data_IF_276087756763
#
_entry.id   IF_276087756763
#
_cell.length_a   1.000
_cell.length_b   1.000
_cell.length_c   1.000
_cell.angle_alpha   90.00
_cell.angle_beta   90.00
_cell.angle_gamma   90.00
#
_symmetry.space_group_name_H-M   'P 1'
#
loop_
_entity.id
_entity.type
_entity.pdbx_description
1 polymer ?
#
# COMPACT_ATOMS: atom_id res chain seq x y z
N UNK A 1 -55.37 37.61 57.49
CA UNK A 1 -54.07 38.52 56.83
C UNK A 1 -53.05 37.41 57.00
N UNK A 2 -51.85 37.68 55.90
CA UNK A 2 -50.56 37.04 55.96
C UNK A 2 -50.68 35.50 56.08
N UNK A 3 -50.48 34.60 54.99
CA UNK A 3 -49.76 34.35 53.76
C UNK A 3 -48.26 33.65 54.28
N UNK A 4 -48.34 32.87 54.26
CA UNK A 4 -46.92 32.09 53.96
C UNK A 4 -46.62 30.92 53.41
N UNK A 5 -46.32 31.03 52.17
CA UNK A 5 -46.62 29.51 51.03
C UNK A 5 -44.96 29.35 50.80
N UNK A 6 -44.21 28.28 51.01
CA UNK A 6 -43.16 28.10 50.51
C UNK A 6 -43.39 27.05 49.45
N UNK A 7 -43.23 27.92 48.32
CA UNK A 7 -43.17 26.71 46.68
C UNK A 7 -41.78 26.44 46.85
N UNK A 8 -40.91 25.57 46.87
CA UNK A 8 -39.93 24.84 46.12
C UNK A 8 -40.13 25.03 44.31
N UNK A 9 -39.82 25.38 43.99
CA UNK A 9 -39.19 25.49 42.22
C UNK A 9 -38.98 24.11 41.94
N UNK A 10 -38.93 23.64 40.62
CA UNK A 10 -38.85 22.21 40.15
C UNK A 10 -37.37 22.63 39.28
N UNK A 11 -36.30 22.20 39.82
CA UNK A 11 -35.08 22.17 38.99
C UNK A 11 -35.75 20.72 37.65
N UNK A 12 -35.29 22.14 36.85
CA UNK A 12 -35.25 21.40 35.33
C UNK A 12 -33.96 20.62 35.16
N UNK A 13 -34.29 19.09 35.13
CA UNK A 13 -33.15 18.39 34.32
C UNK A 13 -33.50 18.47 33.23
N UNK A 14 -32.27 18.13 32.31
CA UNK A 14 -32.70 18.02 31.15
C UNK A 14 -33.73 16.74 30.74
N UNK A 15 -34.81 17.43 29.64
CA UNK A 15 -35.70 16.04 29.01
C UNK A 15 -35.69 15.01 28.91
N UNK A 16 -36.26 13.88 28.74
CA UNK A 16 -35.72 12.74 28.70
C UNK A 16 -35.95 12.06 27.08
N UNK A 17 -36.65 13.50 26.31
CA UNK A 17 -36.44 13.51 25.17
C UNK A 17 -34.76 14.01 24.66
N UNK A 18 -34.31 14.80 25.13
CA UNK A 18 -33.55 15.40 24.65
C UNK A 18 -31.99 14.18 24.79
N UNK A 19 -32.06 14.00 26.19
CA UNK A 19 -31.37 12.41 26.31
C UNK A 19 -31.41 11.66 25.71
N UNK A 20 -32.44 11.01 24.57
CA UNK A 20 -32.37 10.20 23.60
C UNK A 20 -32.24 10.89 22.33
N UNK A 21 -32.40 12.05 21.91
CA UNK A 21 -31.75 12.22 20.26
C UNK A 21 -30.55 12.30 20.64
N UNK A 22 -29.61 13.06 21.71
CA UNK A 22 -28.29 12.79 22.06
C UNK A 22 -27.78 11.58 21.64
N UNK A 23 -28.15 10.48 22.42
CA UNK A 23 -27.92 9.10 22.36
C UNK A 23 -27.67 8.57 20.48
N UNK A 24 -29.08 9.01 19.78
CA UNK A 24 -29.07 8.67 18.65
C UNK A 24 -28.87 9.52 17.51
N UNK A 25 -28.11 10.14 17.93
CA UNK A 25 -27.41 11.47 17.21
C UNK A 25 -25.72 10.59 17.32
N UNK A 26 -25.06 10.59 18.68
CA UNK A 26 -23.87 9.62 18.68
C UNK A 26 -24.03 7.98 18.24
N UNK A 27 -24.80 7.21 18.25
CA UNK A 27 -25.33 6.42 17.49
C UNK A 27 -25.07 6.19 16.36
N UNK A 28 -25.57 7.16 15.24
CA UNK A 28 -25.63 7.49 14.31
C UNK A 28 -24.47 7.91 13.43
N UNK A 29 -23.36 9.26 14.68
CA UNK A 29 -21.80 9.27 14.24
C UNK A 29 -20.90 8.32 14.06
N UNK A 30 -21.50 6.91 15.27
CA UNK A 30 -20.39 5.65 15.91
C UNK A 30 -20.53 4.92 14.57
N UNK A 31 -21.75 4.77 14.14
CA UNK A 31 -21.86 4.10 12.66
C UNK A 31 -21.40 4.19 11.51
N UNK A 32 -21.44 6.07 11.38
CA UNK A 32 -21.08 6.08 10.13
C UNK A 32 -19.54 6.52 10.02
N UNK A 33 -18.86 6.42 11.46
CA UNK A 33 -17.43 6.50 11.43
C UNK A 33 -17.31 4.84 11.57
N UNK A 34 -17.62 3.52 11.77
CA UNK A 34 -17.30 2.26 11.53
C UNK A 34 -17.77 2.28 9.79
N UNK A 35 -18.14 3.07 9.24
CA UNK A 35 -18.64 2.55 7.81
C UNK A 35 -17.55 3.10 7.11
N UNK A 36 -16.55 4.41 7.53
CA UNK A 36 -15.68 5.00 6.87
C UNK A 36 -14.24 4.42 7.38
N UNK A 37 -14.60 3.79 8.84
CA UNK A 37 -13.49 3.04 9.06
C UNK A 37 -13.42 1.41 7.52
N UNK A 38 -14.38 1.02 8.08
CA UNK A 38 -14.52 -0.26 7.08
C UNK A 38 -13.81 -0.05 5.41
N UNK A 39 -14.51 1.62 5.18
CA UNK A 39 -13.26 1.49 3.28
C UNK A 39 -12.33 1.98 3.68
N UNK A 40 -11.75 2.59 4.67
CA UNK A 40 -10.22 2.54 4.96
C UNK A 40 -9.35 1.61 4.68
N UNK A 41 -10.41 0.36 5.60
CA UNK A 41 -9.60 -0.73 5.81
C UNK A 41 -8.93 -1.60 4.36
N UNK A 42 -10.49 -1.23 3.35
CA UNK A 42 -9.83 -1.94 2.17
C UNK A 42 -8.78 -1.35 1.74
N UNK A 43 -8.44 -0.32 1.58
CA UNK A 43 -6.76 0.36 1.17
C UNK A 43 -5.59 -0.01 2.13
N UNK A 44 -6.19 -0.55 3.48
CA UNK A 44 -4.67 -1.49 4.19
C UNK A 44 -4.58 -3.50 3.38
N UNK A 45 -5.21 -3.31 2.73
CA UNK A 45 -5.40 -4.88 2.10
C UNK A 45 -4.13 -5.31 1.34
N UNK A 46 -3.04 -4.39 0.91
CA UNK A 46 -1.86 -4.81 0.48
C UNK A 46 -1.17 -5.53 1.72
N UNK A 47 -0.88 -4.11 2.94
CA UNK A 47 0.06 -4.33 4.23
C UNK A 47 -0.84 -6.17 5.23
N UNK A 48 -1.76 -6.48 4.48
CA UNK A 48 -2.39 -7.71 5.58
C UNK A 48 -1.96 -8.99 4.17
N UNK A 49 -1.77 -9.07 2.95
CA UNK A 49 -1.66 -9.49 1.98
C UNK A 49 -0.24 -10.19 1.51
N UNK A 50 1.23 -8.77 1.98
CA UNK A 50 2.48 -9.32 1.55
C UNK A 50 2.57 -10.39 2.72
N UNK A 51 3.09 -10.36 3.93
CA UNK A 51 3.30 -11.42 4.62
C UNK A 51 2.22 -12.26 4.68
N UNK A 52 1.03 -12.90 4.86
CA UNK A 52 0.60 -13.59 4.14
C UNK A 52 0.74 -14.72 3.32
N UNK A 53 0.89 -14.21 1.61
CA UNK A 53 1.51 -14.41 0.75
C UNK A 53 3.10 -15.15 0.57
N UNK A 54 3.92 -14.24 2.09
CA UNK A 54 5.17 -14.63 2.44
C UNK A 54 5.12 -15.78 3.07
N UNK A 55 4.19 -16.56 4.46
CA UNK A 55 4.09 -17.64 5.02
C UNK A 55 4.00 -18.70 3.89
N UNK A 56 3.07 -18.40 2.97
CA UNK A 56 2.31 -19.64 2.12
C UNK A 56 3.60 -19.84 1.18
N UNK A 57 4.78 -18.70 0.84
CA UNK A 57 5.79 -19.50 0.10
C UNK A 57 6.60 -20.31 1.58
N UNK A 58 6.96 -19.86 2.03
CA UNK A 58 7.67 -20.32 2.98
C UNK A 58 7.07 -22.13 3.50
N UNK A 59 5.49 -22.01 3.80
CA UNK A 59 5.26 -23.14 3.81
C UNK A 59 4.95 -24.51 2.54
N UNK A 60 4.80 -23.74 1.58
CA UNK A 60 4.47 -24.63 0.72
C UNK A 60 6.36 -24.95 0.36
N UNK A 61 7.36 -24.34 0.15
CA UNK A 61 8.84 -24.86 -0.15
C UNK A 61 9.39 -25.47 1.00
N UNK A 62 8.75 -25.40 2.93
CA UNK A 62 9.69 -26.47 3.78
C UNK A 62 8.82 -27.64 3.32
N UNK A 63 7.16 -27.97 2.91
CA UNK A 63 6.30 -28.92 3.07
C UNK A 63 7.02 -29.75 1.32
N UNK A 64 7.31 -29.29 0.61
CA UNK A 64 7.66 -30.08 -0.61
C UNK A 64 9.53 -30.56 -0.44
N UNK A 65 9.95 -29.77 0.65
CA UNK A 65 11.51 -30.02 0.95
C UNK A 65 11.30 -31.58 1.99
N UNK A 66 10.51 -31.48 2.94
CA UNK A 66 10.38 -32.39 3.53
C UNK A 66 9.96 -33.74 2.73
N UNK A 67 8.66 -33.74 2.11
CA UNK A 67 8.13 -34.60 1.31
C UNK A 67 9.48 -35.21 -0.06
N UNK A 68 10.09 -34.43 -0.33
CA UNK A 68 11.30 -35.18 -1.23
C UNK A 68 12.16 -36.06 -0.13
N UNK A 69 12.66 -35.15 0.74
CA UNK A 69 13.67 -35.77 1.56
C UNK A 69 13.35 -36.87 2.42
N UNK A 70 12.26 -37.12 2.79
CA UNK A 70 11.41 -38.03 3.77
C UNK A 70 11.28 -39.48 2.73
N UNK A 71 10.96 -38.76 1.44
CA UNK A 71 10.67 -39.87 0.51
C UNK A 71 11.81 -40.75 -0.31
N UNK A 72 12.85 -39.67 -0.35
CA UNK A 72 14.05 -40.09 -0.37
C UNK A 72 14.71 -41.07 0.19
N UNK A 73 14.44 -40.85 1.75
CA UNK A 73 15.23 -41.42 2.90
C UNK A 73 14.20 -42.96 2.43
N UNK A 74 13.16 -42.59 2.84
CA UNK A 74 12.19 -44.34 2.70
C UNK A 74 12.86 -45.12 1.51
N UNK A 75 13.07 -44.49 0.16
CA UNK A 75 13.18 -45.68 -0.82
C UNK A 75 14.85 -46.13 -0.65
N UNK A 76 15.72 -45.13 0.18
CA UNK A 76 16.82 -45.68 0.32
C UNK A 76 16.92 -46.65 1.82
N UNK A 77 15.74 -47.08 2.52
CA UNK A 77 16.30 -47.76 3.95
C UNK A 77 16.12 -49.31 2.88
N UNK A 78 15.24 -49.49 1.78
CA UNK A 78 14.90 -50.60 0.88
C UNK A 78 16.01 -51.49 0.72
N UNK A 79 17.09 -50.84 -0.30
CA UNK A 79 18.42 -51.77 -0.65
C UNK A 79 19.49 -51.87 0.56
N UNK A 80 19.44 -51.19 1.78
CA UNK A 80 20.02 -51.47 2.82
C UNK A 80 19.24 -52.81 3.41
N UNK A 81 18.50 -53.38 3.26
CA UNK A 81 17.93 -54.24 4.08
C UNK A 81 17.36 -55.81 3.09
N UNK A 82 17.89 -55.58 1.78
CA UNK A 82 18.03 -56.93 0.96
C UNK A 82 18.98 -56.54 0.33
N UNK A 83 20.05 -55.86 -0.19
CA UNK A 83 20.66 -55.61 -1.75
C UNK A 83 22.27 -55.00 -1.03
N UNK A 84 22.96 -54.83 0.30
CA UNK A 84 23.61 -54.79 0.82
C UNK A 84 24.58 -55.85 1.82
N UNK A 85 26.14 -55.40 1.30
CA UNK A 85 26.93 -56.41 2.41
C UNK A 85 26.70 -55.47 3.67
N UNK A 86 26.60 -56.50 5.09
CA UNK A 86 26.15 -55.63 6.88
C UNK A 86 27.64 -53.99 6.61
N UNK A 87 28.50 -54.69 6.02
CA UNK A 87 29.38 -53.36 6.35
C UNK A 87 29.22 -52.25 5.64
N UNK A 88 28.68 -52.25 4.42
CA UNK A 88 27.92 -51.49 2.70
C UNK A 88 26.67 -50.75 3.73
N UNK A 89 25.96 -51.26 4.06
CA UNK A 89 24.47 -51.50 4.46
C UNK A 89 24.85 -50.39 5.51
N UNK A 90 25.74 -50.48 6.98
CA UNK A 90 26.09 -49.31 8.06
C UNK A 90 26.58 -47.99 7.54
N UNK A 91 27.08 -47.96 6.30
CA UNK A 91 27.81 -46.82 5.85
C UNK A 91 26.81 -45.90 5.13
N UNK A 92 25.52 -46.75 4.09
CA UNK A 92 24.44 -46.44 3.76
C UNK A 92 23.19 -45.64 4.76
N UNK A 93 23.09 -46.67 5.61
CA UNK A 93 22.20 -46.26 6.75
C UNK A 93 22.59 -44.81 7.69
N UNK A 94 24.12 -44.67 8.06
CA UNK A 94 24.37 -43.35 8.57
C UNK A 94 24.76 -42.24 7.27
N UNK A 95 24.57 -42.35 6.02
CA UNK A 95 24.57 -41.44 5.21
C UNK A 95 22.96 -41.08 5.33
N UNK A 96 22.05 -41.98 5.14
CA UNK A 96 20.39 -41.35 5.05
C UNK A 96 20.42 -40.96 6.55
N UNK A 97 20.84 -41.11 8.22
CA UNK A 97 20.49 -40.41 9.25
C UNK A 97 21.41 -39.33 9.28
N UNK A 98 22.79 -39.16 8.12
CA UNK A 98 23.24 -37.59 8.05
C UNK A 98 21.84 -36.71 7.28
N UNK A 99 21.45 -37.30 6.50
CA UNK A 99 20.43 -36.70 5.70
C UNK A 99 19.25 -36.19 6.55
N UNK A 100 18.67 -36.82 7.26
CA UNK A 100 17.59 -36.86 8.08
C UNK A 100 18.16 -36.00 9.28
N UNK A 101 18.83 -35.49 9.73
CA UNK A 101 19.84 -34.36 10.51
C UNK A 101 19.69 -33.39 9.78
N UNK A 102 20.29 -33.18 8.82
CA UNK A 102 20.08 -32.42 7.45
C UNK A 102 19.06 -31.30 7.63
N UNK A 103 18.07 -32.46 7.27
CA UNK A 103 16.79 -32.54 7.17
C UNK A 103 15.69 -31.67 8.17
N UNK A 104 16.19 -32.47 9.74
CA UNK A 104 15.65 -31.38 10.75
C UNK A 104 16.37 -29.97 11.13
N UNK A 105 17.53 -30.03 11.13
CA UNK A 105 18.18 -28.54 11.03
C UNK A 105 17.75 -27.74 9.89
N UNK A 106 17.28 -28.06 8.19
CA UNK A 106 16.41 -26.71 7.63
C UNK A 106 14.89 -26.55 8.53
N UNK A 107 14.59 -27.77 8.90
CA UNK A 107 12.81 -27.66 9.23
C UNK A 107 12.96 -27.00 10.65
N UNK A 108 13.59 -26.79 11.27
CA UNK A 108 13.68 -26.00 12.33
C UNK A 108 14.08 -24.34 12.10
N UNK A 109 14.83 -23.78 11.24
CA UNK A 109 15.18 -22.94 10.18
C UNK A 109 13.81 -22.67 9.73
N UNK A 110 13.07 -23.42 9.09
CA UNK A 110 11.99 -22.94 8.37
C UNK A 110 10.60 -22.46 9.06
N UNK A 111 10.78 -23.39 10.21
CA UNK A 111 9.71 -23.50 11.76
C UNK A 111 10.44 -21.86 12.20
N UNK A 112 10.70 -21.04 11.96
CA UNK A 112 11.50 -19.82 12.75
C UNK A 112 10.94 -19.07 11.53
N UNK A 113 11.45 -19.22 10.61
CA UNK A 113 11.06 -18.08 9.55
C UNK A 113 9.05 -17.84 9.23
N UNK A 114 8.72 -19.39 9.60
CA UNK A 114 7.05 -19.26 9.51
C UNK A 114 6.46 -18.84 11.07
N UNK A 115 7.31 -18.79 11.87
CA UNK A 115 6.68 -18.44 13.10
C UNK A 115 6.48 -16.70 12.81
N UNK A 116 7.90 -16.01 12.51
CA UNK A 116 8.14 -14.50 12.53
C UNK A 116 6.75 -14.47 11.16
N UNK A 117 6.66 -15.05 10.19
CA UNK A 117 5.61 -14.50 9.52
C UNK A 117 4.00 -14.80 9.93
N UNK A 118 3.91 -15.29 11.07
CA UNK A 118 2.59 -15.72 11.73
C UNK A 118 2.39 -14.64 12.97
N UNK A 119 3.87 -14.42 13.55
CA UNK A 119 3.99 -13.25 14.42
C UNK A 119 3.30 -11.41 13.17
N UNK A 120 4.08 -11.39 12.15
CA UNK A 120 4.02 -10.55 11.39
C UNK A 120 1.74 -9.89 11.13
N UNK A 121 1.77 -11.12 10.75
CA UNK A 121 0.33 -11.25 10.50
C UNK A 121 -0.51 -10.94 11.34
N UNK A 122 -0.30 -11.26 12.43
CA UNK A 122 -1.04 -11.66 13.62
C UNK A 122 -0.44 -9.72 14.34
N UNK A 123 0.39 -9.20 13.91
CA UNK A 123 0.71 -7.96 14.74
C UNK A 123 -0.31 -6.80 13.86
N UNK A 124 -0.51 -7.41 12.53
CA UNK A 124 -1.04 -6.28 11.94
C UNK A 124 -2.42 -6.27 11.54
N UNK A 125 -3.06 -7.95 12.29
CA UNK A 125 -4.96 -7.97 12.64
C UNK A 125 -4.77 -6.94 13.99
N UNK A 126 -3.50 -7.45 14.76
CA UNK A 126 -3.96 -6.75 16.14
C UNK A 126 -3.71 -5.03 15.80
N UNK A 127 -2.81 -4.53 15.00
CA UNK A 127 -3.09 -3.07 14.60
C UNK A 127 -4.42 -2.40 13.91
N UNK A 128 -5.30 -3.61 12.69
CA UNK A 128 -6.32 -3.04 12.81
C UNK A 128 -7.43 -3.30 13.86
N UNK A 129 -7.16 -3.78 14.44
CA UNK A 129 -8.17 -4.52 15.88
C UNK A 129 -8.41 -3.01 16.66
N UNK A 130 -6.96 -2.31 16.60
CA UNK A 130 -6.74 -1.14 17.52
C UNK A 130 -7.57 0.08 17.11
N UNK A 131 -7.90 0.19 15.62
CA UNK A 131 -8.59 1.04 14.82
C UNK A 131 -10.06 1.48 15.61
N UNK A 132 -9.75 1.86 17.08
CA UNK A 132 -10.92 2.41 18.10
C UNK A 132 -10.59 3.99 17.62
N UNK A 133 -12.48 4.36 18.46
CA UNK A 133 -12.14 6.10 18.46
C UNK A 133 -11.63 6.90 19.37
N UNK A 134 -10.71 6.05 20.57
CA UNK A 134 -10.10 6.75 21.45
C UNK A 134 -8.34 6.69 20.77
N UNK A 135 -8.38 5.91 20.37
CA UNK A 135 -6.45 5.92 19.65
C UNK A 135 -6.29 6.65 18.49
N UNK A 136 -7.64 6.61 17.75
CA UNK A 136 -8.01 6.84 16.25
C UNK A 136 -6.83 7.70 15.52
N UNK A 137 -6.00 8.59 16.82
CA UNK A 137 -4.89 9.69 15.87
C UNK A 137 -3.34 8.93 15.97
N UNK A 138 -3.06 7.96 16.96
CA UNK A 138 -1.91 7.21 17.36
C UNK A 138 -2.13 6.52 16.38
N UNK A 139 -2.87 5.78 15.94
CA UNK A 139 -3.40 4.44 14.98
C UNK A 139 -2.83 5.20 13.73
N UNK A 140 -3.49 6.50 13.00
CA UNK A 140 -3.23 7.18 12.16
C UNK A 140 -2.11 7.99 11.38
N UNK A 141 -0.93 7.85 12.58
CA UNK A 141 0.24 8.43 12.66
C UNK A 141 0.60 6.88 12.43
N UNK A 142 0.58 5.44 12.87
CA UNK A 142 1.15 4.33 12.76
C UNK A 142 1.20 4.07 11.64
N UNK A 143 -0.16 4.08 10.92
CA UNK A 143 -0.46 3.53 9.53
C UNK A 143 0.19 4.67 8.00
N UNK A 144 0.30 6.32 8.77
CA UNK A 144 0.90 6.78 7.79
C UNK A 144 2.21 6.94 7.81
N UNK A 145 3.16 5.96 9.04
CA UNK A 145 4.20 5.73 9.24
C UNK A 145 4.59 4.42 7.92
N UNK A 146 3.50 3.39 7.99
CA UNK A 146 3.73 1.87 7.17
C UNK A 146 3.74 2.51 5.70
N UNK A 147 2.61 3.58 5.70
CA UNK A 147 2.76 4.16 3.95
C UNK A 147 3.77 4.90 3.55
N UNK A 148 4.43 5.73 4.10
CA UNK A 148 5.93 5.98 4.05
C UNK A 148 7.06 4.75 4.22
N UNK A 149 7.22 4.29 5.21
CA UNK A 149 8.02 3.26 4.90
C UNK A 149 7.76 2.26 3.54
N UNK A 150 6.22 2.02 2.96
CA UNK A 150 6.44 1.11 2.07
C UNK A 150 6.71 1.99 0.54
N UNK A 151 6.57 3.00 0.35
CA UNK A 151 7.05 4.75 -0.61
C UNK A 151 8.49 4.54 -0.76
N UNK A 152 8.87 4.18 0.53
CA UNK A 152 10.55 4.34 0.62
C UNK A 152 11.08 3.37 -0.26
N UNK A 153 10.69 2.38 0.48
CA UNK A 153 11.71 1.24 -0.35
C UNK A 153 11.40 0.92 -1.32
N UNK A 154 9.75 1.46 -2.25
CA UNK A 154 9.68 1.47 -3.72
C UNK A 154 10.65 2.40 -4.56
N UNK A 155 10.70 3.48 -4.16
CA UNK A 155 11.87 4.76 -4.24
C UNK A 155 13.24 4.31 -4.08
N UNK A 156 13.41 2.98 -3.86
CA UNK A 156 14.97 2.57 -3.14
C UNK A 156 15.48 3.21 -2.01
N UNK A 157 14.73 3.95 -1.06
CA UNK A 157 15.86 4.84 0.24
C UNK A 157 15.35 3.41 1.16
N UNK A 158 16.13 2.42 0.99
CA UNK A 158 15.91 1.79 1.66
C UNK A 158 16.40 1.77 3.20
N UNK A 159 17.66 3.04 3.53
CA UNK A 159 18.53 3.03 5.01
C UNK A 159 17.36 4.27 5.30
N UNK A 160 16.61 4.85 4.70
CA UNK A 160 15.48 5.87 5.41
C UNK A 160 14.22 4.76 5.95
N UNK A 161 13.82 3.76 5.07
CA UNK A 161 12.73 3.07 5.82
C UNK A 161 13.06 2.22 6.58
N UNK A 162 14.40 1.62 7.20
CA UNK A 162 14.69 1.12 7.22
C UNK A 162 14.62 2.07 9.05
N UNK A 163 15.54 2.73 9.28
CA UNK A 163 15.50 3.67 10.25
C UNK A 163 14.33 3.91 10.82
N UNK A 164 13.11 4.79 9.94
CA UNK A 164 11.79 4.71 9.92
C UNK A 164 11.10 3.77 10.60
N UNK A 165 11.32 2.17 10.68
CA UNK A 165 10.34 1.26 11.14
C UNK A 165 11.21 1.13 12.75
N UNK A 166 12.62 1.62 12.79
CA UNK A 166 12.89 0.93 14.02
C UNK A 166 12.67 2.07 14.94
N UNK A 167 13.01 3.71 14.69
CA UNK A 167 12.53 4.90 15.88
C UNK A 167 11.21 4.38 16.03
N UNK A 168 10.16 3.78 15.31
CA UNK A 168 8.84 3.77 15.20
C UNK A 168 8.51 2.73 15.96
N UNK A 169 9.36 1.69 15.98
CA UNK A 169 9.15 0.33 16.45
C UNK A 169 7.68 -0.36 15.70
N UNK A 170 8.13 -0.47 14.45
CA UNK A 170 6.87 -0.89 13.11
C UNK A 170 7.45 -1.85 12.57
N UNK A 171 8.88 -2.32 12.66
CA UNK A 171 9.01 -3.38 11.98
C UNK A 171 8.37 -4.64 11.95
N UNK A 172 7.57 -5.11 12.64
CA UNK A 172 6.51 -5.99 12.17
C UNK A 172 5.32 -5.84 10.85
N UNK A 173 5.32 -4.30 10.98
CA UNK A 173 3.85 -4.02 10.33
C UNK A 173 4.66 -3.87 8.69
N UNK A 174 5.53 -3.61 8.28
CA UNK A 174 6.56 -2.93 7.45
C UNK A 174 7.18 -4.49 6.37
N UNK A 175 7.19 -4.45 5.48
CA UNK A 175 8.00 -5.35 4.35
C UNK A 175 9.14 -5.25 3.83
N UNK A 176 10.15 -5.08 4.63
CA UNK A 176 11.43 -4.90 4.44
C UNK A 176 12.08 -5.65 3.86
N UNK A 177 12.36 -6.91 4.82
CA UNK A 177 12.63 -8.05 3.82
C UNK A 177 12.52 -8.36 2.85
N UNK A 178 11.13 -8.44 2.09
CA UNK A 178 10.71 -8.57 0.70
C UNK A 178 11.11 -7.61 0.08
N UNK A 179 11.23 -6.48 0.44
CA UNK A 179 12.01 -5.13 -0.72
C UNK A 179 13.56 -5.59 -0.71
N UNK A 180 13.95 -5.88 0.31
CA UNK A 180 15.48 -6.63 0.30
C UNK A 180 15.77 -7.73 -0.92
N UNK A 181 14.71 -8.72 -1.15
CA UNK A 181 15.12 -9.71 -1.84
C UNK A 181 14.68 -8.91 -3.56
N UNK A 182 13.98 -7.93 -3.18
CA UNK A 182 13.78 -7.70 -4.57
C UNK A 182 14.14 -6.65 -5.25
N UNK A 183 15.76 -6.11 -4.24
CA UNK A 183 16.56 -4.92 -4.71
C UNK A 183 17.90 -5.95 -4.84
N UNK A 184 17.61 -7.06 -4.54
CA UNK A 184 18.91 -8.04 -4.70
C UNK A 184 18.72 -8.80 -6.17
N UNK A 185 17.91 -8.77 -6.89
CA UNK A 185 17.66 -8.80 -8.49
C UNK A 185 17.32 -7.71 -8.79
N UNK A 186 17.06 -6.80 -8.83
CA UNK A 186 16.93 -5.64 -9.38
C UNK A 186 18.45 -4.89 -9.55
N UNK A 187 19.29 -5.00 -8.54
CA UNK A 187 20.91 -4.80 -8.26
C UNK A 187 21.66 -5.42 -9.67
N UNK A 188 21.14 -6.68 -9.54
CA UNK A 188 21.86 -7.89 -10.48
C UNK A 188 21.34 -7.58 -12.19
N UNK A 189 20.38 -7.22 -12.01
CA UNK A 189 19.41 -6.69 -13.59
C UNK A 189 20.48 -5.46 -13.98
N UNK A 190 20.82 -4.62 -13.04
CA UNK A 190 21.13 -3.38 -13.24
C UNK A 190 22.74 -3.24 -13.78
N UNK A 191 23.35 -4.47 -13.10
CA UNK A 191 24.51 -5.19 -13.41
C UNK A 191 24.68 -5.89 -14.29
N UNK A 192 23.74 -6.65 -14.88
CA UNK A 192 23.47 -7.19 -16.34
C UNK A 192 23.64 -8.77 -15.90
N UNK A 193 23.25 -9.48 -15.10
CA UNK A 193 23.12 -10.76 -14.32
C UNK A 193 21.84 -11.01 -14.23
N UNK A 194 21.18 -11.99 -15.25
CA UNK A 194 20.03 -12.28 -15.02
C UNK A 194 19.81 -13.50 -14.29
N UNK A 195 20.63 -14.23 -13.68
CA UNK A 195 20.80 -15.40 -12.92
C UNK A 195 19.78 -15.44 -11.87
N UNK A 196 19.61 -14.36 -10.96
CA UNK A 196 18.99 -14.24 -9.97
C UNK A 196 17.59 -14.03 -10.30
N UNK A 197 17.00 -12.82 -10.90
CA UNK A 197 16.15 -13.08 -11.75
C UNK A 197 15.27 -14.38 -12.36
N UNK A 198 16.24 -15.83 -13.32
CA UNK A 198 15.72 -16.75 -13.70
C UNK A 198 15.58 -17.58 -12.27
N UNK A 199 16.55 -17.91 -11.23
CA UNK A 199 16.27 -18.41 -9.75
C UNK A 199 14.60 -18.06 -9.47
N UNK A 200 14.67 -16.69 -9.16
CA UNK A 200 12.97 -15.95 -8.86
C UNK A 200 12.06 -16.47 -9.98
N UNK A 201 11.97 -16.51 -11.11
CA UNK A 201 11.13 -16.93 -11.89
C UNK A 201 10.62 -18.72 -11.93
N UNK A 202 11.94 -19.58 -11.48
CA UNK A 202 11.98 -20.97 -11.23
C UNK A 202 11.13 -21.01 -10.01
N UNK A 203 11.29 -20.64 -8.57
CA UNK A 203 10.56 -20.38 -7.51
C UNK A 203 8.94 -20.23 -7.50
N UNK A 204 8.90 -19.16 -8.66
CA UNK A 204 7.07 -18.48 -8.67
C UNK A 204 6.39 -19.30 -9.94
N UNK A 205 7.26 -20.18 -10.45
CA UNK A 205 6.98 -20.59 -11.86
C UNK A 205 5.32 -21.02 -12.16
N UNK A 206 4.81 -21.38 -10.99
CA UNK A 206 3.51 -21.82 -11.03
C UNK A 206 2.70 -20.60 -10.68
N UNK A 207 2.81 -19.62 -9.86
CA UNK A 207 2.26 -18.44 -10.05
C UNK A 207 2.05 -17.76 -11.31
N UNK A 208 3.67 -17.37 -12.20
CA UNK A 208 3.61 -16.54 -13.06
C UNK A 208 2.87 -17.38 -14.21
N UNK A 209 2.87 -18.64 -14.39
CA UNK A 209 2.43 -19.78 -15.24
C UNK A 209 0.79 -19.19 -15.23
N UNK A 210 0.02 -18.85 -14.28
CA UNK A 210 -1.67 -18.56 -14.18
C UNK A 210 -1.22 -17.19 -14.31
N UNK A 211 -0.65 -16.29 -14.15
CA UNK A 211 -0.84 -14.75 -14.04
C UNK A 211 -0.31 -14.44 -15.39
N UNK A 212 -0.16 -15.64 -16.23
CA UNK A 212 0.55 -15.44 -17.95
C UNK A 212 1.45 -14.59 -18.48
N UNK A 213 2.45 -14.21 -17.10
CA UNK A 213 3.83 -13.47 -17.39
C UNK A 213 4.51 -13.72 -18.25
N UNK A 214 4.94 -12.60 -19.43
CA UNK A 214 6.03 -13.03 -20.29
C UNK A 214 7.70 -12.55 -19.81
N UNK A 215 7.91 -12.45 -18.11
CA UNK A 215 8.83 -12.19 -17.52
C UNK A 215 10.08 -12.93 -18.09
N UNK A 216 9.79 -14.47 -17.53
CA UNK A 216 10.74 -15.45 -17.67
C UNK A 216 11.05 -15.36 -18.90
N UNK A 217 10.23 -15.21 -20.13
CA UNK A 217 10.16 -15.42 -21.79
C UNK A 217 11.41 -14.26 -21.81
N UNK A 218 10.68 -12.98 -21.50
CA UNK A 218 12.30 -11.52 -22.12
C UNK A 218 12.98 -12.13 -21.35
N UNK A 219 13.71 -12.51 -19.80
CA UNK A 219 14.78 -13.07 -19.49
C UNK A 219 15.62 -13.75 -20.61
N UNK A 220 14.83 -15.03 -21.07
CA UNK A 220 15.78 -15.68 -21.80
C UNK A 220 16.13 -15.17 -22.62
N UNK A 221 15.07 -14.29 -23.24
CA UNK A 221 15.74 -13.77 -24.90
C UNK A 221 16.74 -12.73 -24.52
N UNK A 222 17.34 -11.82 -23.29
CA UNK A 222 18.35 -11.16 -23.47
C UNK A 222 19.29 -11.78 -23.16
N UNK A 223 19.19 -13.22 -21.86
CA UNK A 223 20.47 -13.97 -21.76
C UNK A 223 20.94 -14.62 -23.42
N UNK A 224 19.40 -15.12 -24.40
CA UNK A 224 20.68 -15.10 -25.53
C UNK A 224 21.14 -13.49 -26.43
N UNK A 225 20.55 -12.63 -26.26
CA UNK A 225 21.29 -11.47 -27.07
C UNK A 225 22.59 -11.73 -26.46
N UNK A 226 23.06 -11.94 -25.12
CA UNK A 226 24.18 -11.46 -24.23
C UNK A 226 25.28 -12.52 -25.14
N UNK A 227 24.32 -14.04 -25.42
CA UNK A 227 25.41 -14.94 -25.98
C UNK A 227 25.87 -14.48 -27.46
N UNK A 228 24.56 -14.03 -27.97
CA UNK A 228 25.16 -13.14 -29.16
C UNK A 228 26.37 -11.91 -29.48
N UNK A 229 26.32 -11.48 -28.91
CA UNK A 229 27.06 -9.56 -27.88
C UNK A 229 28.37 -10.34 -27.95
N UNK A 230 28.30 -11.41 -27.27
CA UNK A 230 30.11 -12.51 -26.91
C UNK A 230 30.21 -12.88 -27.73
N UNK A 231 29.83 -12.94 -29.18
CA UNK A 231 30.24 -13.39 -30.39
C UNK A 231 30.28 -15.10 -30.45
N UNK A 232 29.47 -15.43 -29.34
CA UNK A 232 29.47 -16.98 -29.19
C UNK A 232 28.09 -17.59 -29.64
N UNK A 233 28.00 -17.35 -31.42
CA UNK A 233 26.67 -18.06 -32.03
C UNK A 233 26.44 -19.68 -31.78
N UNK A 234 27.86 -20.67 -31.34
CA UNK A 234 27.01 -22.13 -31.65
C UNK A 234 26.66 -22.12 -30.00
N UNK A 235 27.20 -21.30 -29.55
CA UNK A 235 26.06 -21.65 -27.93
C UNK A 235 24.80 -20.49 -27.53
N UNK A 236 24.85 -20.17 -28.31
CA UNK A 236 23.58 -19.31 -28.18
C UNK A 236 22.12 -20.11 -29.25
N UNK A 237 22.84 -20.71 -30.34
CA UNK A 237 22.05 -21.54 -31.12
C UNK A 237 21.32 -22.99 -29.69
N UNK A 238 22.42 -23.46 -28.72
CA UNK A 238 22.14 -24.57 -28.69
C UNK A 238 21.42 -24.05 -27.36
N UNK A 239 21.45 -22.93 -26.89
CA UNK A 239 20.68 -22.10 -26.07
C UNK A 239 19.49 -21.71 -26.30
N UNK A 240 18.99 -21.75 -27.48
CA UNK A 240 17.94 -20.94 -28.29
C UNK A 240 17.08 -22.65 -28.02
N UNK A 241 17.46 -23.59 -28.65
CA UNK A 241 16.97 -25.03 -28.79
C UNK A 241 16.62 -25.46 -27.22
N UNK A 242 17.33 -25.07 -26.60
CA UNK A 242 17.20 -25.56 -24.82
C UNK A 242 15.94 -24.55 -24.36
N UNK A 243 15.90 -23.46 -24.61
CA UNK A 243 15.59 -22.61 -23.81
C UNK A 243 14.08 -22.13 -24.51
N UNK A 244 14.61 -21.59 -25.25
CA UNK A 244 13.53 -20.71 -26.29
C UNK A 244 12.63 -21.36 -27.51
N UNK A 245 12.69 -22.74 -27.72
CA UNK A 245 12.00 -23.71 -28.32
C UNK A 245 10.53 -23.36 -27.71
N UNK A 246 10.26 -24.03 -26.32
CA UNK A 246 8.84 -24.43 -25.69
C UNK A 246 8.16 -23.05 -25.91
N UNK A 247 8.38 -21.70 -26.16
CA UNK A 247 7.56 -20.73 -26.42
C UNK A 247 7.66 -20.46 -27.93
N UNK A 248 7.90 -21.35 -29.16
CA UNK A 248 7.92 -21.16 -30.39
C UNK A 248 6.15 -21.02 -30.33
N UNK A 249 5.29 -21.88 -29.97
CA UNK A 249 4.22 -22.23 -30.58
C UNK A 249 3.29 -21.05 -30.11
N UNK A 250 3.86 -19.56 -28.96
CA UNK A 250 3.33 -18.46 -28.37
C UNK A 250 4.11 -17.07 -29.59
N UNK A 251 4.92 -17.30 -29.42
CA UNK A 251 5.68 -15.76 -29.02
C UNK A 251 6.84 -16.08 -30.65
N UNK A 252 6.40 -16.94 -31.94
CA UNK A 252 7.11 -17.13 -32.71
C UNK A 252 7.59 -15.86 -33.43
N UNK A 253 7.19 -15.04 -33.75
CA UNK A 253 7.39 -13.72 -34.12
C UNK A 253 8.51 -13.21 -33.07
N UNK A 254 8.60 -12.74 -32.13
CA UNK A 254 9.48 -12.31 -31.44
C UNK A 254 10.72 -12.92 -31.10
N UNK A 255 10.43 -14.25 -31.45
CA UNK A 255 11.63 -15.74 -31.30
C UNK A 255 12.58 -15.12 -32.96
N UNK A 256 11.69 -15.21 -33.67
CA UNK A 256 12.46 -14.97 -35.30
C UNK A 256 12.89 -13.40 -35.29
N UNK A 257 12.36 -12.38 -34.77
CA UNK A 257 13.38 -11.27 -34.52
C UNK A 257 14.35 -11.24 -33.86
N UNK A 258 14.50 -12.30 -32.94
CA UNK A 258 15.71 -12.49 -31.91
C UNK A 258 16.96 -12.91 -32.69
N UNK A 259 16.45 -14.45 -33.05
CA UNK A 259 17.75 -14.86 -33.86
C UNK A 259 17.60 -14.66 -35.12
N UNK A 260 17.37 -13.45 -35.90
CA UNK A 260 18.21 -12.85 -36.71
C UNK A 260 19.03 -11.80 -35.81
N UNK A 261 19.28 -11.78 -35.18
CA UNK A 261 20.39 -10.92 -34.43
C UNK A 261 21.41 -12.06 -34.12
N UNK A 262 21.63 -13.32 -35.33
CA UNK A 262 22.96 -13.92 -35.13
C UNK A 262 23.74 -13.25 -36.67
N UNK A 263 23.25 -12.63 -37.00
CA UNK A 263 23.09 -12.47 -38.30
C UNK A 263 23.29 -10.62 -38.26
N UNK A 264 22.53 -9.96 -37.91
CA UNK A 264 22.53 -8.74 -37.41
C UNK A 264 23.43 -8.20 -35.76
N UNK A 265 24.39 -8.56 -35.59
CA UNK A 265 25.24 -8.65 -34.55
C UNK A 265 24.79 -6.87 -33.49
N UNK A 266 26.03 -6.95 -32.61
CA UNK A 266 25.63 -5.69 -31.38
C UNK A 266 26.21 -4.56 -32.41
N UNK A 267 27.04 -4.25 -33.84
CA UNK A 267 27.73 -3.68 -34.34
C UNK A 267 26.62 -2.49 -35.54
N UNK A 268 25.36 -3.21 -35.65
CA UNK A 268 24.78 -3.43 -36.84
C UNK A 268 23.81 -1.79 -36.79
N UNK A 269 23.84 -1.86 -37.92
CA UNK A 269 23.48 -0.07 -38.24
C UNK A 269 21.80 0.22 -39.11
N UNK A 270 21.17 -1.33 -38.98
CA UNK A 270 19.73 -1.45 -38.80
C UNK A 270 19.03 -1.22 -37.59
N UNK A 271 18.69 -0.01 -37.61
CA UNK A 271 17.61 0.04 -36.13
C UNK A 271 17.01 -0.80 -35.34
N UNK A 272 16.06 -2.00 -36.75
CA UNK A 272 14.80 -2.58 -36.13
C UNK A 272 15.84 -3.78 -35.02
N UNK A 273 16.71 -3.83 -35.07
CA UNK A 273 17.90 -5.07 -34.48
C UNK A 273 19.11 -4.06 -33.56
N UNK A 274 19.31 -3.23 -33.92
CA UNK A 274 20.18 -2.52 -32.80
C UNK A 274 19.29 -2.06 -31.42
N UNK A 275 18.17 -2.01 -31.24
CA UNK A 275 17.66 -1.81 -30.26
C UNK A 275 17.23 -2.91 -29.20
N UNK A 276 17.41 -4.30 -29.76
CA UNK A 276 17.70 -5.19 -29.05
C UNK A 276 18.93 -5.52 -28.38
N UNK A 277 19.56 -4.38 -28.39
CA UNK A 277 21.24 -4.39 -27.90
C UNK A 277 21.77 -3.06 -26.79
N UNK A 278 20.46 -2.82 -26.76
CA UNK A 278 20.73 -1.01 -26.20
C UNK A 278 20.97 -1.12 -24.79
N UNK A 279 21.44 -0.69 -23.79
CA UNK A 279 21.23 -0.85 -22.29
C UNK A 279 19.27 -0.41 -21.81
N UNK A 280 18.77 0.22 -22.14
CA UNK A 280 17.74 0.10 -22.14
C UNK A 280 16.53 -1.01 -22.08
N UNK A 281 17.14 -2.00 -22.58
CA UNK A 281 16.84 -3.53 -22.22
C UNK A 281 16.69 -4.03 -20.94
N UNK A 282 17.49 -3.85 -20.07
CA UNK A 282 17.25 -3.65 -18.57
C UNK A 282 16.93 -3.00 -18.25
N UNK A 283 16.61 -1.96 -18.27
CA UNK A 283 15.22 -1.03 -17.29
C UNK A 283 14.26 -1.72 -17.89
N UNK A 284 13.43 -2.00 -19.05
CA UNK A 284 12.70 -2.40 -19.34
C UNK A 284 12.54 -3.47 -18.20
N UNK A 285 13.57 -4.97 -18.14
CA UNK A 285 13.79 -6.09 -17.69
C UNK A 285 13.63 -5.61 -15.82
N UNK A 286 13.79 -4.58 -15.47
CA UNK A 286 14.11 -4.13 -14.12
C UNK A 286 12.10 -4.03 -13.84
N UNK A 287 12.00 -3.04 -14.60
CA UNK A 287 10.18 -2.44 -14.33
C UNK A 287 9.30 -3.88 -15.22
N UNK A 288 9.35 -4.46 -15.33
CA UNK A 288 8.85 -6.07 -15.50
C UNK A 288 9.11 -6.75 -14.51
N UNK A 289 9.88 -6.35 -13.71
CA UNK A 289 10.05 -7.67 -13.04
C UNK A 289 9.47 -6.39 -11.59
N UNK A 290 9.80 -5.59 -11.54
CA UNK A 290 8.84 -4.28 -9.99
C UNK A 290 7.64 -5.09 -10.66
N UNK A 291 6.96 -4.83 -11.75
CA UNK A 291 5.30 -5.09 -12.13
C UNK A 291 4.88 -6.91 -12.10
N UNK A 292 5.31 -7.81 -11.49
CA UNK A 292 5.20 -9.19 -11.31
C UNK A 292 5.76 -9.45 -10.29
N UNK A 293 6.70 -8.62 -9.65
CA UNK A 293 7.07 -8.48 -7.93
C UNK A 293 5.85 -8.45 -7.17
N UNK A 294 5.15 -6.90 -7.75
CA UNK A 294 4.15 -6.29 -7.01
C UNK A 294 2.58 -7.39 -7.28
N UNK A 295 2.71 -7.43 -8.28
CA UNK A 295 1.06 -8.48 -8.11
C UNK A 295 1.58 -9.84 -7.75
N UNK A 296 2.64 -10.38 -7.72
CA UNK A 296 3.00 -11.65 -6.83
C UNK A 296 2.59 -11.13 -5.71
N UNK A 297 3.02 -10.27 -5.02
CA UNK A 297 2.43 -10.30 -3.54
C UNK A 297 1.59 -9.79 -3.16
N UNK A 298 0.23 -9.13 -4.51
CA UNK A 298 -0.84 -8.32 -4.36
C UNK A 298 -0.37 -7.06 -3.64
N UNK A 299 0.47 -6.36 -4.07
CA UNK A 299 0.44 -5.31 -4.23
C UNK A 299 -0.16 -4.41 -5.52
N UNK A 300 -0.26 -2.44 -5.14
CA UNK A 300 -0.21 -2.21 -6.23
C UNK A 300 0.91 -1.75 -6.86
N UNK A 301 0.58 -1.67 -7.66
CA UNK A 301 2.18 -1.01 -9.10
C UNK A 301 2.30 0.49 -8.47
N UNK A 302 1.39 1.78 -8.10
CA UNK A 302 1.59 2.52 -7.52
C UNK A 302 1.75 2.20 -5.90
N UNK A 303 2.33 3.44 -5.25
CA UNK A 303 2.97 3.50 -4.21
C UNK A 303 1.56 3.79 -3.45
N UNK A 304 1.55 3.27 -2.00
CA UNK A 304 -0.30 3.44 -1.53
C UNK A 304 0.38 5.22 -1.30
N UNK A 305 1.36 6.17 -1.41
CA UNK A 305 1.05 7.30 -1.10
C UNK A 305 0.90 8.02 -2.04
N UNK A 306 0.81 7.83 -3.06
CA UNK A 306 0.94 8.43 -4.16
C UNK A 306 -0.98 8.12 -4.53
N UNK A 307 -1.78 7.30 -4.16
CA UNK A 307 -2.93 6.61 -4.16
C UNK A 307 -3.54 7.47 -3.23
N UNK A 308 -3.41 7.60 -1.86
CA UNK A 308 -4.12 8.48 -1.12
C UNK A 308 -3.94 10.01 -1.13
N UNK A 309 -2.72 10.83 -1.59
CA UNK A 309 -2.66 11.63 -2.10
C UNK A 309 -3.71 12.44 -3.85
N UNK A 310 -3.57 11.25 -4.17
CA UNK A 310 -4.53 11.70 -5.20
C UNK A 310 -6.02 11.82 -4.89
N UNK A 311 -5.95 10.55 -3.98
CA UNK A 311 -7.82 10.34 -3.98
C UNK A 311 -7.67 11.82 -2.72
N UNK A 312 -6.93 12.34 -1.66
CA UNK A 312 -7.40 13.52 -1.10
C UNK A 312 -7.68 14.64 -1.93
N UNK A 313 -6.41 14.88 -2.62
CA UNK A 313 -6.22 16.14 -3.64
C UNK A 313 -8.20 16.29 -4.37
N UNK A 314 -8.03 15.03 -5.43
CA UNK A 314 -9.26 14.75 -5.89
C UNK A 314 -10.78 15.38 -5.20
N UNK A 315 -10.64 14.85 -3.54
CA UNK A 315 -11.75 15.06 -3.37
C UNK A 315 -11.99 16.93 -2.84
N UNK A 316 -10.64 17.14 -3.01
CA UNK A 316 -10.52 18.38 -2.10
C UNK A 316 -10.75 19.62 -3.47
N UNK A 317 -10.41 19.07 -5.01
CA UNK A 317 -10.72 19.82 -6.04
C UNK A 317 -11.17 20.63 -6.36
N UNK A 318 -11.60 22.11 -6.27
CA UNK A 318 -12.90 22.73 -7.01
C UNK A 318 -12.24 23.84 -7.84
N UNK A 319 -12.83 24.30 -8.81
CA UNK A 319 -12.91 25.41 -9.92
C UNK A 319 -11.98 26.65 -8.93
N UNK A 320 -12.51 26.59 -7.90
CA UNK A 320 -12.08 28.09 -6.85
C UNK A 320 -10.56 27.83 -6.29
N UNK A 321 -10.60 26.91 -6.53
CA UNK A 321 -8.78 26.43 -6.13
C UNK A 321 -7.42 27.13 -6.50
N UNK A 322 -7.87 27.79 -7.56
CA UNK A 322 -7.31 28.27 -8.74
C UNK A 322 -7.21 29.79 -8.72
N UNK A 323 -7.77 30.33 -7.85
CA UNK A 323 -8.43 31.60 -7.59
C UNK A 323 -7.38 32.75 -7.14
N UNK A 324 -6.66 33.94 -7.09
CA UNK A 324 -6.43 34.49 -6.07
C UNK A 324 -6.51 34.60 -4.40
N UNK A 325 -7.76 34.34 -4.33
CA UNK A 325 -8.84 34.65 -2.63
C UNK A 325 -8.86 33.24 -2.18
N UNK A 326 -8.24 32.10 -2.96
CA UNK A 326 -7.65 30.87 -2.05
C UNK A 326 -7.66 30.86 -0.72
N UNK A 327 -8.26 30.21 0.03
CA UNK A 327 -8.39 29.88 1.08
C UNK A 327 -6.46 29.01 1.70
N UNK A 328 -5.88 30.10 2.77
CA UNK A 328 -4.68 29.09 2.93
C UNK A 328 -4.71 27.59 3.91
N UNK A 329 -6.09 27.56 4.24
CA UNK A 329 -6.28 26.64 4.65
C UNK A 329 -6.43 25.36 3.84
N UNK A 330 -6.71 25.70 2.78
CA UNK A 330 -6.79 24.81 1.42
C UNK A 330 -5.75 24.45 0.31
N UNK A 331 -5.26 23.24 0.99
CA UNK A 331 -3.80 22.32 0.03
C UNK A 331 -3.30 23.07 -1.11
N UNK A 332 -4.42 23.37 -1.80
CA UNK A 332 -4.64 24.15 -3.12
C UNK A 332 -4.59 25.04 -3.44
N UNK A 333 -4.02 25.99 -2.47
CA UNK A 333 -3.57 27.34 -2.34
C UNK A 333 -2.01 26.74 -2.97
N UNK A 334 -1.22 25.68 -2.61
CA UNK A 334 -0.04 25.33 -2.93
C UNK A 334 0.20 25.21 -3.95
N UNK A 335 1.61 25.61 -4.92
CA UNK A 335 1.92 25.49 -6.02
C UNK A 335 1.98 23.72 -6.49
N UNK A 336 2.70 23.30 -5.85
CA UNK A 336 3.16 21.62 -5.35
C UNK A 336 2.13 21.43 -5.39
N UNK A 337 1.14 21.37 -5.02
CA UNK A 337 -0.22 20.40 -4.38
C UNK A 337 -1.10 20.80 -6.09
N UNK A 338 -1.29 21.94 -6.42
CA UNK A 338 -2.03 22.35 -8.01
C UNK A 338 -1.52 21.40 -9.17
N UNK A 339 0.15 21.24 -9.12
CA UNK A 339 0.78 20.39 -10.37
C UNK A 339 0.51 19.10 -9.88
N UNK A 340 0.17 18.43 -8.58
CA UNK A 340 0.06 17.09 -8.09
C UNK A 340 -2.01 16.99 -9.03
N UNK A 341 -2.31 17.88 -8.37
CA UNK A 341 -3.63 17.74 -8.55
C UNK A 341 -4.29 18.00 -10.54
N UNK A 342 -3.19 18.51 -11.27
CA UNK A 342 -3.59 19.19 -12.78
C UNK A 342 -4.59 18.09 -13.45
N UNK A 343 -4.31 17.23 -13.85
CA UNK A 343 -4.62 15.69 -14.06
C UNK A 343 -5.91 14.87 -13.48
N UNK A 344 -6.37 15.42 -12.00
CA UNK A 344 -7.42 14.46 -11.26
C UNK A 344 -8.75 15.69 -11.91
N UNK A 345 -9.81 14.39 -11.22
CA UNK A 345 -11.30 15.38 -11.56
C UNK A 345 -11.73 16.09 -10.84
N UNK A 346 -12.33 17.17 -11.12
CA UNK A 346 -13.27 18.33 -9.75
C UNK A 346 -14.21 17.46 -8.87
N UNK A 347 -13.83 17.72 -7.78
CA UNK A 347 -15.14 17.10 -6.65
C UNK A 347 -16.11 17.69 -7.21
N UNK A 348 -17.30 16.26 -7.09
CA UNK A 348 -18.87 16.78 -7.63
C UNK A 348 -19.42 17.16 -5.87
N UNK A 349 -19.86 17.89 -5.47
CA UNK A 349 -20.37 18.30 -4.14
C UNK A 349 -22.03 18.60 -4.60
N UNK A 350 -22.39 17.34 -4.21
CA UNK A 350 -24.17 17.99 -4.47
C UNK A 350 -24.77 18.88 -3.16
N UNK A 351 -24.26 18.65 -2.56
CA UNK A 351 -24.35 19.39 -1.03
C UNK A 351 -23.52 20.52 -0.44
N UNK A 352 -24.06 22.15 -0.45
CA UNK A 352 -22.94 22.55 0.13
C UNK A 352 -23.05 22.67 1.64
N UNK A 353 -22.00 22.59 2.72
CA UNK A 353 -22.39 22.53 3.71
C UNK A 353 -21.70 24.57 4.23
N UNK A 354 -22.20 25.19 4.91
CA UNK A 354 -21.91 26.36 5.86
C UNK A 354 -20.93 26.35 6.76
N UNK A 355 -20.07 26.62 7.04
CA UNK A 355 -19.05 26.80 8.21
C UNK A 355 -18.42 28.09 8.83
N UNK A 356 -18.86 28.06 10.04
CA UNK A 356 -18.46 29.54 10.22
C UNK A 356 -17.47 30.03 10.65
N UNK A 357 -16.86 31.19 9.82
CA UNK A 357 -15.63 31.58 9.91
C UNK A 357 -14.97 31.60 11.28
N UNK A 358 -15.48 32.17 12.20
CA UNK A 358 -15.19 32.52 13.48
C UNK A 358 -14.90 30.82 14.14
N UNK A 359 -16.23 30.36 14.57
CA UNK A 359 -15.94 29.00 15.31
C UNK A 359 -15.82 27.98 14.61
N UNK A 360 -16.13 27.71 13.36
CA UNK A 360 -15.32 26.80 12.94
C UNK A 360 -16.51 25.40 12.25
N UNK A 361 -17.27 25.88 13.44
CA UNK A 361 -18.79 24.81 13.36
C UNK A 361 -19.37 25.00 11.97
N UNK A 362 -20.28 24.17 12.12
CA UNK A 362 -21.48 23.29 10.96
C UNK A 362 -22.17 24.77 11.30
N UNK A 363 -22.61 25.15 9.87
CA UNK A 363 -24.24 26.34 10.37
C UNK A 363 -25.21 25.21 9.75
N UNK A 364 -26.58 24.98 10.44
CA UNK A 364 -27.12 24.19 10.43
C UNK A 364 -28.66 24.63 11.02
N UNK A 365 -29.57 23.89 10.86
CA UNK A 365 -30.87 24.51 12.29
C UNK A 365 -30.75 24.49 13.37
N UNK A 366 -29.78 24.09 13.83
CA UNK A 366 -29.69 24.02 15.60
C UNK A 366 -28.27 25.84 15.45
N UNK A 367 -27.21 25.79 14.90
CA UNK A 367 -26.52 27.04 14.34
C UNK A 367 -27.03 27.91 12.91
N UNK A 368 -27.89 28.32 12.94
CA UNK A 368 -28.50 28.89 12.12
C UNK A 368 -27.43 29.95 10.91
N UNK A 369 -27.04 30.25 9.76
CA UNK A 369 -26.48 31.82 9.60
C UNK A 369 -27.04 32.82 9.89
N UNK A 370 -26.46 34.10 10.55
CA UNK A 370 -27.14 35.11 10.52
C UNK A 370 -26.35 36.14 9.75
N UNK A 371 -26.60 36.75 8.85
CA UNK A 371 -26.18 38.01 7.63
C UNK A 371 -26.29 39.40 8.46
N UNK A 372 -24.98 39.65 8.63
CA UNK A 372 -24.46 41.34 8.61
C UNK A 372 -25.18 42.13 7.58
N UNK A 373 -25.16 43.51 8.28
CA UNK A 373 -25.51 44.57 7.65
C UNK A 373 -24.44 44.47 6.39
N UNK A 374 -22.95 44.37 6.39
CA UNK A 374 -22.21 44.42 4.58
C UNK A 374 -22.27 42.83 3.77
N UNK A 375 -23.58 41.93 4.29
CA UNK A 375 -23.43 41.01 3.87
C UNK A 375 -22.91 39.17 3.72
N UNK A 376 -21.56 39.52 5.13
CA UNK A 376 -20.90 38.78 5.32
C UNK A 376 -21.92 38.07 6.48
N UNK A 377 -21.62 36.78 6.37
CA UNK A 377 -22.54 35.40 7.31
C UNK A 377 -21.63 35.04 8.41
N UNK A 378 -22.29 34.72 9.54
CA UNK A 378 -21.49 34.43 10.94
C UNK A 378 -22.65 33.45 11.55
N UNK A 379 -22.31 32.34 12.49
CA UNK A 379 -23.21 31.42 12.90
C UNK A 379 -23.56 32.22 14.25
N UNK A 380 -25.01 31.60 14.56
CA UNK A 380 -25.50 32.34 15.26
C UNK A 380 -25.31 32.49 16.78
N UNK A 381 -24.20 31.13 17.27
CA UNK A 381 -23.40 30.72 18.39
C UNK A 381 -22.58 31.73 18.71
N UNK A 382 -21.71 31.92 17.40
CA UNK A 382 -20.73 33.21 17.02
C UNK A 382 -21.02 34.40 17.68
N UNK A 383 -22.25 34.64 17.64
CA UNK A 383 -22.58 35.99 17.48
C UNK A 383 -23.21 36.34 18.64
N UNK A 384 -24.08 35.32 19.29
CA UNK A 384 -24.20 35.41 20.45
C UNK A 384 -23.51 35.35 21.33
N UNK A 385 -21.95 34.50 21.62
CA UNK A 385 -20.74 34.59 22.28
C UNK A 385 -20.20 36.10 22.33
N UNK A 386 -20.19 36.49 21.28
CA UNK A 386 -19.26 37.97 20.97
C UNK A 386 -20.55 39.01 21.57
N UNK A 387 -21.74 39.24 21.64
CA UNK A 387 -22.66 40.07 21.87
C UNK A 387 -22.85 39.86 23.30
N UNK A 388 -22.93 38.90 24.07
CA UNK A 388 -22.63 38.85 25.60
C UNK A 388 -21.11 39.16 25.88
N UNK A 389 -19.99 39.36 25.64
CA UNK A 389 -18.88 39.91 25.86
C UNK A 389 -18.80 41.51 25.36
N UNK A 390 -19.45 42.05 24.27
CA UNK A 390 -20.06 43.88 24.01
C UNK A 390 -20.98 44.06 24.66
N UNK A 391 -21.71 43.84 25.13
CA UNK A 391 -22.97 44.92 25.50
C UNK A 391 -24.07 44.02 24.48
N UNK A 392 -24.34 43.68 23.72
CA UNK A 392 -25.15 43.03 22.85
C UNK A 392 -24.70 43.56 21.20
N UNK A 393 -23.34 44.37 21.19
CA UNK A 393 -22.97 44.48 19.88
C UNK A 393 -21.93 43.32 19.49
N UNK A 394 -22.15 43.45 18.22
CA UNK A 394 -21.37 42.44 17.29
C UNK A 394 -20.55 43.19 16.03
N UNK A 395 -19.20 42.48 16.04
CA UNK A 395 -18.21 43.37 15.24
C UNK A 395 -17.71 42.38 13.75
N UNK A 396 -17.83 42.93 12.48
CA UNK A 396 -17.70 41.74 11.72
C UNK A 396 -16.38 41.61 11.72
N UNK A 397 -15.59 40.38 11.92
CA UNK A 397 -13.91 39.99 11.86
C UNK A 397 -13.32 40.88 10.72
N UNK A 398 -14.05 40.89 9.70
CA UNK A 398 -13.58 40.46 8.06
C UNK A 398 -13.38 42.42 7.56
N UNK A 399 -14.32 43.33 8.13
CA UNK A 399 -14.80 44.69 7.70
C UNK A 399 -15.00 45.75 8.95
N UNK A 400 -14.44 44.82 10.17
CA UNK A 400 -14.81 45.76 11.27
C UNK A 400 -16.15 46.40 11.97
N UNK A 401 -16.97 46.32 10.59
CA UNK A 401 -18.26 46.83 10.63
C UNK A 401 -19.11 46.32 12.25
N UNK A 402 -19.36 47.35 13.02
CA UNK A 402 -19.97 46.89 14.18
C UNK A 402 -21.20 47.11 13.94
N UNK A 403 -22.48 46.24 14.46
CA UNK A 403 -23.85 46.63 14.65
C UNK A 403 -24.75 45.71 15.59
N UNK A 404 -25.69 46.16 16.38
CA UNK A 404 -26.32 45.65 17.46
C UNK A 404 -26.81 44.01 17.05
N UNK A 405 -26.95 43.42 17.50
CA UNK A 405 -27.54 41.77 17.68
C UNK A 405 -28.75 41.49 16.66
N UNK A 406 -29.55 42.54 17.09
CA UNK A 406 -30.55 42.62 16.73
C UNK A 406 -31.04 43.03 15.18
N UNK A 407 -29.80 43.50 14.64
CA UNK A 407 -29.75 43.91 13.01
C UNK A 407 -29.39 43.07 12.38
N UNK A 408 -29.32 41.83 12.65
CA UNK A 408 -28.85 40.36 11.84
C UNK A 408 -29.78 39.76 11.41
N UNK A 409 -29.93 39.38 10.53
CA UNK A 409 -31.12 38.65 9.65
C UNK A 409 -30.70 36.95 9.56
N UNK A 410 -31.48 36.41 9.54
CA UNK A 410 -31.38 34.78 9.79
C UNK A 410 -31.67 34.82 7.75
N UNK A 411 -30.44 34.12 7.10
CA UNK A 411 -30.28 33.31 6.32
C UNK A 411 -30.99 32.03 6.08
N UNK A 412 -31.84 32.24 4.99
CA UNK A 412 -32.37 30.59 4.26
C UNK A 412 -31.61 29.91 2.99
N UNK A 413 -31.40 28.59 3.44
CA UNK A 413 -30.23 28.25 2.19
C UNK A 413 -30.99 27.28 1.94
N UNK A 414 -31.86 26.94 0.77
CA UNK A 414 -32.39 26.16 0.23
C UNK A 414 -32.49 24.91 -1.05
#
# INVERSE_FOLDING_TARGET
MDIDSSSAAPNGGPSATAAAAAAATEAVATSARLAQLAESLKLEYQFLRVPLEHLRKTIRTNHRSAEREVAAVLSGVVPAAEELSREDAVVHLNSLVSRLQGLKRKLEEGNKTENLQVQRCRARLDHLEGAQAENLSEWNDTRLKRILVDYMLRMSYYDTAVKLAEISNIQDLVDIDVFFEAKRIIESLQEKELAPALVWCAENKSRLKKAKSKFEFQLRLQEFIELVRNDNSISAIDYARKYLSPWGATYMKELQRVMATLAFKSNTECDTYRVLFEPKQWDYLVEQFKQEFYKLYGMTLEPSLNIYLQAGLAALKTPFCYQENCPREDPLSQEGFRKLAQHLPFSKQHHSKLVCYITKQLMDSENPPLVFPNGYVYSEKALKEMASQNEGRVTCPRTGQVCDFSELVKAYIS
#
